data_IF_091894483411
#
_entry.id   IF_091894483411
#
_cell.length_a   1.000
_cell.length_b   1.000
_cell.length_c   1.000
_cell.angle_alpha   90.00
_cell.angle_beta   90.00
_cell.angle_gamma   90.00
#
_symmetry.space_group_name_H-M   'P 1'
#
loop_
_entity.id
_entity.type
_entity.pdbx_description
1 polymer ?
#
# COMPACT_ATOMS: atom_id res chain seq x y z
N UNK A 1 25.38 -1.02 23.41
CA UNK A 1 23.54 -1.18 23.19
C UNK A 1 23.08 0.02 22.53
N UNK A 2 22.62 -0.61 21.14
CA UNK A 2 21.66 0.45 20.46
C UNK A 2 20.63 1.11 21.12
N UNK A 3 20.31 1.72 21.53
CA UNK A 3 19.42 2.55 22.06
C UNK A 3 18.10 2.30 21.36
N UNK A 4 17.05 1.35 22.38
CA UNK A 4 15.72 1.37 21.34
C UNK A 4 15.03 2.40 20.99
N UNK A 5 15.05 2.61 19.69
CA UNK A 5 14.33 3.54 19.11
C UNK A 5 12.79 3.77 19.94
N UNK A 6 12.25 4.82 20.58
CA UNK A 6 10.66 4.78 20.86
C UNK A 6 10.23 4.99 19.34
N UNK A 7 8.95 4.71 18.98
CA UNK A 7 8.11 5.29 18.44
C UNK A 7 6.59 5.85 18.71
N UNK A 8 6.19 6.77 19.02
CA UNK A 8 5.08 7.13 19.51
C UNK A 8 3.94 6.94 18.26
N UNK A 9 3.58 5.86 18.48
CA UNK A 9 1.79 5.47 17.57
C UNK A 9 1.11 6.12 18.68
N UNK A 10 -0.07 6.80 17.89
CA UNK A 10 -0.98 7.18 18.70
C UNK A 10 -2.16 7.00 17.54
N UNK A 11 -3.58 6.17 17.57
CA UNK A 11 -4.59 6.52 17.06
C UNK A 11 -5.12 8.06 16.86
N UNK A 12 -5.01 8.57 17.63
CA UNK A 12 -5.68 10.24 17.90
C UNK A 12 -5.01 11.11 17.09
N UNK A 13 -3.93 11.29 16.80
CA UNK A 13 -2.82 11.38 15.91
C UNK A 13 -2.43 11.18 14.68
N UNK A 14 -3.00 11.92 13.51
CA UNK A 14 -2.86 11.59 11.99
C UNK A 14 -1.45 11.25 11.87
N UNK A 15 -0.68 11.98 12.56
CA UNK A 15 1.07 12.40 12.00
C UNK A 15 1.65 11.03 12.35
N UNK A 16 0.90 10.05 13.80
CA UNK A 16 1.82 9.07 14.17
C UNK A 16 0.78 7.62 13.69
N UNK A 17 -0.26 7.83 13.56
CA UNK A 17 -1.34 6.75 12.88
C UNK A 17 -0.14 5.71 12.03
N UNK A 18 -0.58 4.44 12.46
CA UNK A 18 0.41 3.43 11.42
C UNK A 18 -0.79 2.62 10.55
N UNK A 19 -0.28 1.93 9.86
CA UNK A 19 -1.62 1.49 8.37
C UNK A 19 -0.86 0.17 8.06
N UNK A 20 -0.34 -0.77 9.01
CA UNK A 20 0.18 -2.31 8.95
C UNK A 20 1.61 -2.08 8.52
N UNK A 21 2.21 -3.02 7.64
CA UNK A 21 3.16 -3.33 6.96
C UNK A 21 4.01 -2.23 6.58
N UNK A 22 5.38 -1.86 6.75
CA UNK A 22 6.35 -0.48 6.99
C UNK A 22 5.90 0.54 6.98
N UNK A 23 4.54 0.59 7.92
CA UNK A 23 4.19 1.88 8.30
C UNK A 23 4.55 2.60 9.58
N UNK A 24 5.57 1.91 9.96
CA UNK A 24 6.57 2.71 10.81
C UNK A 24 7.77 3.18 10.42
N UNK A 25 8.20 3.20 8.95
CA UNK A 25 9.23 3.86 8.42
C UNK A 25 8.56 5.29 7.93
N UNK A 26 9.87 5.58 7.44
CA UNK A 26 9.59 7.18 6.23
C UNK A 26 8.36 6.58 5.25
N UNK A 27 7.76 7.71 4.90
CA UNK A 27 7.20 7.34 3.48
C UNK A 27 7.86 6.61 2.48
N UNK A 28 7.33 5.99 1.38
CA UNK A 28 7.89 5.27 0.16
C UNK A 28 8.46 6.53 -0.34
N UNK A 29 9.12 6.03 -0.70
CA UNK A 29 9.32 7.05 -2.36
C UNK A 29 9.49 6.06 -3.59
N UNK A 30 9.13 6.85 -4.66
CA UNK A 30 9.03 6.39 -5.80
C UNK A 30 9.26 4.77 -6.22
N UNK A 31 10.90 5.00 -6.05
CA UNK A 31 11.87 3.64 -6.04
C UNK A 31 11.80 3.03 -5.34
N UNK A 32 11.37 3.10 -4.31
CA UNK A 32 11.03 2.01 -3.15
C UNK A 32 9.66 1.54 -3.49
N UNK A 33 8.69 2.14 -3.65
CA UNK A 33 7.48 1.81 -4.30
C UNK A 33 7.78 0.81 -5.03
N UNK A 34 8.43 1.05 -6.38
CA UNK A 34 9.12 0.14 -7.65
C UNK A 34 9.25 -0.67 -7.19
N UNK A 35 10.15 -0.63 -6.53
CA UNK A 35 11.12 -2.24 -5.83
C UNK A 35 9.84 -2.97 -4.90
N UNK A 36 9.10 -2.86 -4.24
CA UNK A 36 8.13 -3.59 -3.97
C UNK A 36 6.94 -3.97 -5.13
N UNK A 37 6.37 -3.24 -6.49
CA UNK A 37 5.96 -3.76 -7.10
C UNK A 37 6.78 -4.84 -7.99
N UNK A 38 8.07 -4.84 -8.11
CA UNK A 38 8.72 -5.51 -8.53
C UNK A 38 8.95 -7.17 -7.85
N UNK A 39 8.98 -6.49 -6.63
CA UNK A 39 9.20 -7.93 -5.51
C UNK A 39 7.49 -9.04 -6.12
N UNK A 40 6.70 -7.98 -5.93
CA UNK A 40 5.49 -8.92 -6.38
C UNK A 40 5.35 -9.69 -7.59
N UNK A 41 5.85 -9.48 -8.43
CA UNK A 41 5.90 -9.31 -9.46
C UNK A 41 6.50 -11.11 -10.19
N UNK A 42 8.09 -10.98 -9.01
CA UNK A 42 9.15 -11.47 -8.77
C UNK A 42 8.68 -12.92 -8.16
N UNK A 43 7.55 -12.75 -7.27
CA UNK A 43 6.68 -13.46 -6.52
C UNK A 43 5.74 -14.36 -7.30
N UNK A 44 5.43 -13.93 -8.57
CA UNK A 44 4.30 -14.18 -9.44
C UNK A 44 3.07 -14.07 -8.87
N UNK A 45 3.22 -13.01 -7.82
CA UNK A 45 1.87 -12.66 -7.63
C UNK A 45 0.97 -11.58 -8.19
N UNK A 46 -0.54 -11.57 -8.32
CA UNK A 46 -1.46 -10.78 -9.18
C UNK A 46 -1.28 -9.91 -8.27
N UNK A 47 -0.93 -8.72 -8.91
CA UNK A 47 -1.52 -7.18 -8.20
C UNK A 47 -2.44 -6.77 -8.18
N UNK A 48 -2.95 -5.84 -7.02
CA UNK A 48 -4.14 -5.36 -6.81
C UNK A 48 -3.44 -4.16 -6.24
N UNK A 49 -4.77 -2.88 -6.54
CA UNK A 49 -4.64 -1.07 -6.19
C UNK A 49 -6.17 -1.35 -5.63
N UNK A 50 -5.85 -1.30 -4.61
CA UNK A 50 -7.26 -0.47 -3.27
C UNK A 50 -6.91 0.75 -2.72
N UNK A 51 -8.41 1.35 -2.63
CA UNK A 51 -8.48 2.99 -1.30
C UNK A 51 -9.66 3.13 -0.75
N UNK A 52 -9.40 3.68 0.32
CA UNK A 52 -10.39 4.28 1.08
C UNK A 52 -10.22 5.33 1.69
N UNK A 53 -11.30 6.28 2.50
CA UNK A 53 -10.87 7.06 2.82
C UNK A 53 -10.29 6.88 4.38
N UNK A 54 -9.51 8.09 4.94
CA UNK A 54 -8.82 7.85 6.13
C UNK A 54 -8.76 7.52 7.46
N UNK A 55 -10.57 7.34 7.54
CA UNK A 55 -11.23 7.46 8.73
C UNK A 55 -11.43 5.71 8.53
N UNK A 56 -11.94 5.24 7.92
CA UNK A 56 -11.50 3.71 7.19
C UNK A 56 -10.80 2.79 7.23
N UNK A 57 -9.73 3.46 7.31
CA UNK A 57 -8.06 3.06 6.95
C UNK A 57 -7.90 1.54 7.81
N UNK A 58 -8.88 1.64 9.11
CA UNK A 58 -8.35 0.25 9.87
C UNK A 58 -9.76 -0.56 9.62
N UNK A 59 -10.38 -0.41 8.46
CA UNK A 59 -11.83 -1.36 7.92
C UNK A 59 -10.62 -3.02 7.34
N UNK A 60 -11.49 -3.95 7.35
CA UNK A 60 -10.91 -5.01 6.03
C UNK A 60 -10.76 -4.37 5.20
N UNK A 61 -12.27 -4.39 4.39
CA UNK A 61 -12.19 -3.80 3.36
C UNK A 61 -12.37 -2.63 2.91
N UNK A 62 -11.82 -2.75 1.56
CA UNK A 62 -11.48 -1.38 0.46
C UNK A 62 -11.72 -1.44 -0.57
N UNK A 63 -12.35 -0.18 -1.12
CA UNK A 63 -12.34 -0.05 -2.63
C UNK A 63 -11.28 -0.37 -3.63
N UNK A 64 -11.71 -1.66 -4.21
CA UNK A 64 -11.02 -2.11 -5.46
C UNK A 64 -11.17 -0.93 -6.70
N UNK A 65 -9.64 -0.92 -6.67
CA UNK A 65 -9.46 -0.38 -7.97
C UNK A 65 -9.85 -0.77 -9.13
N UNK A 66 -10.29 -1.09 -9.97
CA UNK A 66 -10.74 -2.00 -11.23
C UNK A 66 -10.62 -2.94 -10.81
N UNK A 67 -10.19 -4.08 -11.26
CA UNK A 67 -9.95 -5.24 -11.04
C UNK A 67 -8.27 -5.95 -10.72
N UNK A 68 -7.72 -6.63 -9.40
CA UNK A 68 -6.59 -7.36 -9.98
C UNK A 68 -5.68 -7.45 -11.69
N UNK A 69 -4.64 -7.42 -11.41
CA UNK A 69 -3.90 -7.34 -12.41
C UNK A 69 -3.46 -8.98 -12.90
N UNK A 70 -4.87 -9.56 -13.38
CA UNK A 70 -4.08 -11.02 -13.49
C UNK A 70 -2.89 -11.21 -14.35
N UNK A 71 -2.04 -11.83 -14.12
CA UNK A 71 -0.55 -12.13 -14.64
C UNK A 71 -0.02 -10.68 -15.38
N UNK A 72 0.12 -9.98 -15.17
CA UNK A 72 0.81 -8.28 -15.15
C UNK A 72 1.98 -9.12 -14.49
N UNK A 73 3.00 -8.34 -15.82
CA UNK A 73 4.47 -8.74 -15.42
C UNK A 73 4.66 -7.43 -15.87
N UNK A 74 4.17 -6.26 -16.22
CA UNK A 74 4.98 -5.32 -16.68
C UNK A 74 5.11 -3.97 -15.22
N UNK A 75 6.46 -3.91 -14.33
CA UNK A 75 6.28 -2.89 -13.32
C UNK A 75 5.37 -1.29 -13.85
N UNK A 76 5.82 -1.21 -14.52
CA UNK A 76 5.48 0.56 -15.49
C UNK A 76 3.87 0.38 -15.78
N UNK A 77 3.43 -0.86 -16.22
CA UNK A 77 1.99 -0.83 -16.00
C UNK A 77 1.31 -0.43 -15.00
N UNK A 78 1.41 -1.14 -13.71
CA UNK A 78 1.30 -1.44 -12.75
C UNK A 78 1.43 -0.16 -11.96
N UNK A 79 2.15 0.57 -11.71
CA UNK A 79 2.41 1.48 -11.16
C UNK A 79 1.93 2.55 -11.95
N UNK A 80 1.62 2.90 -12.76
CA UNK A 80 0.40 3.48 -14.11
C UNK A 80 -0.87 3.83 -13.03
N UNK A 81 -1.32 1.92 -12.94
CA UNK A 81 -2.73 1.82 -12.01
C UNK A 81 -2.74 2.52 -10.47
N UNK A 82 -1.42 2.30 -10.03
CA UNK A 82 -1.58 2.64 -8.71
C UNK A 82 -1.32 3.96 -8.50
N UNK A 83 -1.40 5.08 -9.94
CA UNK A 83 -1.15 6.38 -10.16
C UNK A 83 -2.07 7.12 -10.30
N UNK A 84 -3.31 5.95 -10.83
CA UNK A 84 -4.25 6.84 -11.75
C UNK A 84 -5.53 6.76 -10.17
N UNK A 85 -5.15 5.34 -9.99
CA UNK A 85 -6.01 4.97 -8.42
C UNK A 85 -6.01 6.57 -7.60
N UNK A 86 -4.41 6.75 -7.39
CA UNK A 86 -4.52 7.67 -6.34
C UNK A 86 -4.65 9.62 -7.10
N UNK A 87 -4.54 9.65 -8.32
CA UNK A 87 -4.88 10.96 -8.93
C UNK A 87 -6.93 10.95 -8.63
N UNK A 88 -7.37 9.56 -8.81
CA UNK A 88 -8.99 9.86 -8.59
C UNK A 88 -9.05 10.04 -7.45
N UNK A 89 -8.29 10.04 -6.74
CA UNK A 89 -9.16 9.77 -5.14
C UNK A 89 -7.94 10.32 -4.27
N UNK A 90 -7.45 11.90 -4.75
CA UNK A 90 -6.39 12.29 -3.91
C UNK A 90 -6.54 12.49 -2.29
N UNK A 91 -7.60 12.26 -1.81
CA UNK A 91 -8.14 12.24 -0.44
C UNK A 91 -7.89 11.21 0.27
N UNK A 92 -8.03 9.80 -0.24
CA UNK A 92 -7.81 8.67 -0.26
C UNK A 92 -6.79 7.87 0.34
N UNK A 93 -6.01 6.64 1.03
CA UNK A 93 -5.10 5.96 1.42
C UNK A 93 -5.21 5.27 0.20
N UNK A 94 -4.09 4.58 -0.46
CA UNK A 94 -4.00 4.03 -1.36
C UNK A 94 -3.25 2.89 -0.99
N UNK A 95 -3.59 1.27 -0.94
CA UNK A 95 -2.81 0.25 -1.08
C UNK A 95 -2.08 -0.72 -1.81
N UNK A 96 -1.03 -1.18 -2.16
CA UNK A 96 -0.37 -2.34 -3.03
C UNK A 96 -0.70 -3.69 -2.55
N UNK A 97 -1.41 -4.86 -3.10
CA UNK A 97 -1.06 -5.47 -2.85
C UNK A 97 -1.13 -6.60 -3.86
N UNK A 98 -0.31 -8.09 -3.13
CA UNK A 98 -0.02 -8.70 -3.94
C UNK A 98 -0.70 -10.06 -3.60
N UNK A 99 -1.56 -10.82 -4.60
CA UNK A 99 -2.71 -11.72 -4.03
C UNK A 99 -1.87 -13.30 -4.62
N UNK A 100 -1.48 -14.43 -3.84
CA UNK A 100 -1.19 -15.34 -3.84
C UNK A 100 -1.93 -16.29 -3.87
N UNK A 101 -2.29 -17.04 -5.71
CA UNK A 101 -3.15 -17.57 -5.63
C UNK A 101 -3.07 -19.31 -5.38
N UNK A 102 -2.06 -19.45 -5.36
CA UNK A 102 -1.77 -20.94 -4.25
C UNK A 102 -1.85 -20.86 -2.57
N UNK A 103 -1.61 -20.35 -2.36
CA UNK A 103 -1.73 -19.85 -0.80
C UNK A 103 -3.29 -19.54 -0.25
N UNK A 104 -4.14 -19.20 -1.97
CA UNK A 104 -5.35 -18.45 -1.29
C UNK A 104 -5.59 -16.89 -0.24
N UNK A 105 -4.33 -16.46 -0.53
CA UNK A 105 -4.19 -14.85 0.67
C UNK A 105 -3.37 -13.89 0.10
N UNK A 106 -2.95 -12.77 0.58
CA UNK A 106 -2.36 -11.94 0.46
C UNK A 106 -0.54 -11.87 1.29
N UNK A 107 -0.09 -12.18 -0.25
CA UNK A 107 1.51 -12.57 0.24
C UNK A 107 1.96 -11.19 0.08
N UNK A 108 1.40 -9.68 0.09
CA UNK A 108 2.18 -8.52 0.44
C UNK A 108 0.66 -7.79 0.26
N UNK A 109 0.88 -6.76 1.53
CA UNK A 109 -0.21 -5.37 1.93
C UNK A 109 0.42 -4.31 1.69
N UNK A 110 0.47 -3.29 1.62
CA UNK A 110 1.13 -1.79 2.33
C UNK A 110 0.74 -0.52 1.60
N UNK A 111 0.51 0.44 2.50
CA UNK A 111 -0.40 1.76 1.52
C UNK A 111 0.73 1.93 1.19
N UNK A 112 0.88 2.77 -0.33
CA UNK A 112 1.95 3.54 -1.06
C UNK A 112 1.59 5.07 -1.12
N UNK A 113 0.29 5.54 -0.86
CA UNK A 113 -0.34 6.45 -1.25
C UNK A 113 -1.34 7.13 0.27
N UNK A 114 -0.71 8.12 1.07
CA UNK A 114 -1.22 8.40 2.41
C UNK A 114 -2.62 9.62 1.69
N UNK A 115 -3.48 9.34 2.16
CA UNK A 115 -4.75 10.56 2.46
C UNK A 115 -4.46 11.71 3.06
N UNK A 116 -5.22 12.67 2.61
CA UNK A 116 -5.25 14.38 3.23
C UNK A 116 -5.34 13.80 5.10
N UNK A 117 -4.02 14.48 5.29
CA UNK A 117 -3.54 14.71 6.61
C UNK A 117 -2.61 13.90 7.29
N UNK A 118 -2.51 13.06 6.50
CA UNK A 118 -1.09 12.13 7.13
C UNK A 118 0.18 12.58 6.14
N UNK A 119 1.18 12.70 6.82
CA UNK A 119 2.30 12.44 5.89
C UNK A 119 2.73 11.26 6.15
#
# INVERSE_FOLDING_TARGET
MSKVQDYPSRLGDNSSRKFETFSYLPAMTDKQIREQVQYIVDQGYNPGVEHTEVENAMENYWYMWKLPMFGETDVDTILAECKACHDANPENHVRLIGYDNYAQSQGASMVIYRGKGFK
#
